data_IF_244638467126
#
_entry.id   IF_244638467126
#
_cell.length_a   1.000
_cell.length_b   1.000
_cell.length_c   1.000
_cell.angle_alpha   90.00
_cell.angle_beta   90.00
_cell.angle_gamma   90.00
#
_symmetry.space_group_name_H-M   'P 1'
#
loop_
_entity.id
_entity.type
_entity.pdbx_description
1 polymer ?
#
# COMPACT_ATOMS: atom_id res chain seq x y z
N UNK A 1 -19.79 6.26 -1.95
CA UNK A 1 -19.69 7.90 -2.16
C UNK A 1 -18.19 8.63 -1.26
N UNK A 2 -17.19 9.04 -1.83
CA UNK A 2 -16.71 10.18 -1.40
C UNK A 2 -16.65 11.52 -1.10
N UNK A 3 -16.31 12.17 0.08
CA UNK A 3 -16.52 13.49 -0.15
C UNK A 3 -15.02 14.15 0.11
N UNK A 4 -15.16 15.49 0.31
CA UNK A 4 -14.07 16.44 -0.71
C UNK A 4 -13.57 17.30 0.15
N UNK A 5 -12.56 17.80 0.90
CA UNK A 5 -12.37 18.67 1.35
C UNK A 5 -11.30 19.41 1.82
N UNK A 6 -10.34 20.02 3.03
CA UNK A 6 -9.10 20.60 2.83
C UNK A 6 -8.44 20.08 4.00
N UNK A 7 -7.22 20.03 3.46
CA UNK A 7 -5.89 19.22 4.52
C UNK A 7 -5.73 20.41 5.86
N UNK A 8 -6.09 20.04 7.00
CA UNK A 8 -5.35 21.24 8.10
C UNK A 8 -4.33 20.29 8.59
N UNK A 9 -3.97 19.57 9.50
CA UNK A 9 -3.37 19.16 10.00
C UNK A 9 -3.36 17.45 10.36
N UNK A 10 -2.21 16.64 10.56
CA UNK A 10 -2.60 15.28 11.19
C UNK A 10 -1.56 15.15 12.95
N UNK A 11 -2.15 14.70 13.47
CA UNK A 11 -1.60 14.53 14.88
C UNK A 11 -1.97 13.34 15.86
N UNK A 12 -1.05 12.66 16.58
CA UNK A 12 -1.02 11.33 17.36
C UNK A 12 -1.38 10.66 16.20
N UNK A 13 -0.64 10.76 14.93
CA UNK A 13 -0.64 9.70 13.80
C UNK A 13 -2.05 8.99 13.22
N UNK A 14 -3.08 9.11 13.73
CA UNK A 14 -4.39 8.60 13.40
C UNK A 14 -5.35 9.58 13.48
N UNK A 15 -4.97 10.82 13.72
CA UNK A 15 -6.04 11.95 13.30
C UNK A 15 -5.81 13.25 12.81
N UNK A 16 -6.70 12.97 12.23
CA UNK A 16 -6.48 14.77 10.32
C UNK A 16 -7.44 15.07 10.68
N UNK A 17 -7.36 16.52 11.04
CA UNK A 17 -8.65 17.75 11.00
C UNK A 17 -8.40 17.95 9.71
N UNK A 18 -9.65 18.19 8.99
CA UNK A 18 -10.07 18.27 7.49
C UNK A 18 -11.00 19.73 7.90
N UNK A 19 -11.07 21.03 6.86
CA UNK A 19 -12.20 22.06 6.63
C UNK A 19 -12.97 21.14 5.46
N UNK A 20 -14.70 21.12 5.99
CA UNK A 20 -15.77 20.52 5.54
C UNK A 20 -16.74 21.19 5.81
N UNK A 21 -17.75 22.32 4.18
CA UNK A 21 -18.72 22.67 4.75
C UNK A 21 -18.88 23.75 5.63
N UNK A 22 -17.70 24.48 5.81
CA UNK A 22 -17.01 25.86 6.94
C UNK A 22 -17.25 25.56 8.03
N UNK A 23 -16.54 23.86 8.22
CA UNK A 23 -16.95 23.55 9.68
C UNK A 23 -15.25 22.57 9.50
N UNK A 24 -14.95 21.94 10.86
CA UNK A 24 -13.30 21.35 11.00
C UNK A 24 -14.46 20.56 11.05
N UNK A 25 -13.79 19.14 11.01
CA UNK A 25 -14.26 17.70 11.26
C UNK A 25 -13.03 16.81 11.37
N UNK A 26 -12.83 15.66 12.18
CA UNK A 26 -11.55 15.01 12.73
C UNK A 26 -11.77 13.62 11.97
N UNK A 27 -11.05 13.48 10.87
CA UNK A 27 -11.17 11.83 10.27
C UNK A 27 -10.08 10.76 10.97
N UNK A 28 -10.55 9.76 10.92
CA UNK A 28 -9.38 8.36 11.24
C UNK A 28 -8.30 8.79 10.40
N UNK A 29 -7.14 8.52 10.40
CA UNK A 29 -6.11 7.98 9.29
C UNK A 29 -5.77 6.48 9.25
N UNK A 30 -6.18 6.24 8.60
CA UNK A 30 -6.01 4.41 8.75
C UNK A 30 -4.44 4.10 8.06
N UNK A 31 -3.48 5.37 7.68
CA UNK A 31 -1.71 5.35 7.33
C UNK A 31 -1.02 5.32 8.72
N UNK A 32 -0.12 4.16 9.22
CA UNK A 32 0.74 4.19 10.61
C UNK A 32 1.98 4.56 9.85
N UNK A 33 2.09 5.00 8.54
CA UNK A 33 3.20 5.68 8.49
C UNK A 33 3.75 7.08 9.04
N UNK A 34 5.00 7.51 8.43
CA UNK A 34 5.27 9.12 8.69
C UNK A 34 4.32 10.01 7.90
N UNK A 35 3.47 9.30 6.28
CA UNK A 35 3.32 10.51 5.40
C UNK A 35 3.75 12.05 4.86
N UNK A 36 5.52 11.57 4.91
CA UNK A 36 6.14 12.72 4.91
C UNK A 36 5.81 12.93 3.26
N UNK A 37 6.22 14.34 3.48
CA UNK A 37 6.09 14.82 1.73
C UNK A 37 4.44 14.50 2.00
N UNK A 38 3.26 14.19 2.42
CA UNK A 38 2.13 14.03 1.68
C UNK A 38 1.16 15.26 2.22
N UNK A 39 1.70 15.11 3.24
CA UNK A 39 0.70 16.36 4.20
C UNK A 39 1.09 17.84 3.90
N UNK A 40 0.60 18.49 2.82
CA UNK A 40 0.77 20.02 2.84
C UNK A 40 -0.57 20.54 3.00
N UNK A 41 -0.85 21.59 4.09
CA UNK A 41 -1.69 22.14 3.98
C UNK A 41 -2.46 22.89 3.32
N UNK A 42 -3.63 22.86 3.31
CA UNK A 42 -4.70 23.25 2.37
C UNK A 42 -4.97 22.28 1.02
N UNK A 43 -4.39 21.30 0.76
CA UNK A 43 -4.45 20.49 -0.12
C UNK A 43 -5.44 19.92 -0.59
N UNK A 44 -6.11 19.60 -1.40
CA UNK A 44 -7.40 19.01 -1.25
C UNK A 44 -7.42 17.15 -0.91
N UNK A 45 -8.59 16.81 -0.48
CA UNK A 45 -8.53 15.25 0.41
C UNK A 45 -9.69 15.15 0.50
N UNK A 46 -9.65 13.70 -0.07
CA UNK A 46 -10.97 12.86 -0.01
C UNK A 46 -10.99 12.14 1.14
N UNK A 47 -12.52 11.91 2.03
CA UNK A 47 -12.85 11.37 3.00
C UNK A 47 -13.93 10.11 2.43
N UNK A 48 -14.55 9.24 3.46
CA UNK A 48 -15.43 8.80 3.49
C UNK A 48 -16.13 8.33 4.88
N UNK A 49 -17.30 8.49 4.90
CA UNK A 49 -18.36 8.26 6.53
C UNK A 49 -18.94 7.52 6.48
N UNK A 50 -18.40 6.83 7.75
CA UNK A 50 -19.48 5.51 8.34
C UNK A 50 -20.57 5.79 8.72
N UNK A 51 -21.74 4.56 8.53
CA UNK A 51 -22.65 4.69 9.17
C UNK A 51 -22.86 3.92 10.27
N UNK A 52 -21.94 3.36 11.25
CA UNK A 52 -21.50 2.65 12.40
C UNK A 52 -21.54 4.15 13.42
N UNK A 53 -23.13 4.16 13.78
CA UNK A 53 -22.77 5.11 15.24
C UNK A 53 -22.12 4.83 16.07
N UNK A 54 -21.69 4.24 16.33
CA UNK A 54 -20.72 3.62 17.52
C UNK A 54 -19.45 3.67 17.78
N UNK A 55 -18.78 4.06 15.90
CA UNK A 55 -17.58 4.66 15.53
C UNK A 55 -17.57 6.35 16.39
N UNK A 56 -16.08 5.95 17.63
CA UNK A 56 -15.93 7.25 18.27
C UNK A 56 -15.13 8.54 17.15
N UNK A 57 -14.55 8.06 15.52
CA UNK A 57 -14.48 8.69 14.54
C UNK A 57 -15.13 8.08 13.56
N UNK A 58 -16.13 9.13 13.35
CA UNK A 58 -17.45 9.06 11.61
C UNK A 58 -16.29 9.28 10.51
N UNK A 59 -15.39 9.48 10.46
CA UNK A 59 -15.09 9.98 9.01
C UNK A 59 -14.02 9.04 9.00
N UNK A 60 -13.32 8.91 7.83
CA UNK A 60 -11.76 8.04 7.16
C UNK A 60 -11.28 8.76 6.55
N UNK A 61 -9.87 9.28 6.40
CA UNK A 61 -9.38 9.91 5.16
C UNK A 61 -9.02 8.76 4.49
N UNK A 62 -9.28 9.67 2.90
CA UNK A 62 -9.13 8.47 1.99
C UNK A 62 -7.74 8.55 0.74
N UNK A 63 -7.45 9.73 0.82
CA UNK A 63 -6.24 10.00 -0.04
C UNK A 63 -6.61 11.99 -0.17
N UNK A 64 -5.52 12.00 -0.57
CA UNK A 64 -4.92 13.51 -0.55
C UNK A 64 -4.61 13.68 -2.21
N UNK A 65 -4.67 15.20 -2.45
CA UNK A 65 -4.29 15.64 -3.75
C UNK A 65 -2.97 16.14 -3.86
N UNK A 66 -1.99 15.86 -4.83
CA UNK A 66 -0.76 16.30 -4.89
C UNK A 66 -0.05 16.31 -6.29
N UNK A 67 1.18 16.94 -6.29
CA UNK A 67 1.75 16.51 -7.61
C UNK A 67 1.16 16.32 -8.62
N UNK A 68 -0.47 16.58 -8.85
CA UNK A 68 -1.29 16.57 -10.21
C UNK A 68 -1.87 15.24 -10.15
N UNK A 69 -1.94 14.60 -8.70
CA UNK A 69 -2.57 13.25 -8.89
C UNK A 69 -3.43 13.36 -7.41
N UNK A 70 -4.12 12.01 -7.39
CA UNK A 70 -4.96 11.66 -6.04
C UNK A 70 -3.50 10.58 -5.68
N UNK A 71 -3.26 10.56 -4.31
CA UNK A 71 -2.75 9.23 -3.47
C UNK A 71 -3.76 9.14 -2.60
N UNK A 72 -3.72 7.61 -2.62
CA UNK A 72 -4.66 6.67 -2.17
C UNK A 72 -3.85 6.60 -0.45
N UNK A 73 -3.73 7.43 0.52
CA UNK A 73 -3.76 7.16 2.09
C UNK A 73 -3.53 6.05 2.31
N UNK A 74 -5.40 5.73 2.47
CA UNK A 74 -5.86 4.53 3.26
C UNK A 74 -4.76 3.18 2.52
N UNK A 75 -3.94 2.94 3.49
CA UNK A 75 -3.15 1.48 3.00
C UNK A 75 -3.75 0.14 3.66
N UNK A 76 -5.14 0.23 4.28
CA UNK A 76 -6.11 -1.12 4.73
C UNK A 76 -6.78 -1.38 3.32
N UNK A 77 -6.74 -0.66 2.45
CA UNK A 77 -7.30 -0.98 1.22
C UNK A 77 -6.59 -1.80 -0.08
N UNK A 78 -5.20 -1.34 0.32
CA UNK A 78 -3.93 -1.89 -0.77
C UNK A 78 -4.67 -3.19 -0.80
N UNK A 79 -4.67 -4.01 0.31
CA UNK A 79 -4.92 -5.63 0.09
C UNK A 79 -6.38 -6.33 -1.08
N UNK A 80 -7.53 -4.93 -0.66
CA UNK A 80 -8.53 -5.20 -1.20
C UNK A 80 -8.52 -4.90 -2.86
N UNK A 81 -7.76 -4.03 -2.84
CA UNK A 81 -7.00 -3.32 -4.64
C UNK A 81 -6.23 -4.58 -5.47
N UNK A 82 -5.51 -5.15 -4.57
CA UNK A 82 -4.73 -6.22 -5.42
C UNK A 82 -5.16 -7.18 -5.55
N UNK A 83 -6.43 -7.56 -4.75
CA UNK A 83 -7.22 -8.83 -4.53
C UNK A 83 -8.39 -8.27 -6.07
N UNK A 84 -8.83 -7.36 -5.99
CA UNK A 84 -9.60 -7.20 -7.07
C UNK A 84 -8.59 -7.13 -8.82
N UNK A 85 -7.77 -6.52 -8.66
CA UNK A 85 -6.84 -6.56 -9.68
C UNK A 85 -6.22 -7.84 -10.16
N UNK A 86 -6.37 -8.71 -9.14
CA UNK A 86 -6.03 -10.21 -9.57
C UNK A 86 -7.08 -11.04 -10.21
N UNK A 87 -8.25 -10.70 -9.41
CA UNK A 87 -9.40 -11.07 -9.89
C UNK A 87 -9.68 -10.82 -11.65
N UNK A 88 -9.59 -9.47 -11.96
CA UNK A 88 -9.50 -8.98 -13.16
C UNK A 88 -8.60 -9.06 -13.87
N UNK A 89 -7.54 -9.79 -13.47
CA UNK A 89 -6.23 -9.81 -14.83
C UNK A 89 -5.39 -9.06 -14.77
N UNK A 90 -5.58 -7.65 -13.77
CA UNK A 90 -4.62 -6.31 -14.19
C UNK A 90 -3.55 -6.92 -13.95
N UNK A 91 -3.29 -7.51 -12.93
CA UNK A 91 -1.76 -8.41 -12.52
C UNK A 91 -0.95 -9.16 -13.52
N UNK A 92 -0.35 -8.93 -14.60
CA UNK A 92 -0.32 -9.82 -15.57
C UNK A 92 0.45 -11.05 -15.61
N UNK A 93 1.10 -11.15 -14.37
CA UNK A 93 2.00 -12.25 -14.24
C UNK A 93 1.64 -13.36 -13.93
N UNK A 94 0.07 -12.73 -13.41
CA UNK A 94 -0.81 -14.05 -12.61
C UNK A 94 -2.53 -13.84 -13.13
N UNK A 95 -2.27 -13.55 -14.94
CA UNK A 95 -3.45 -14.10 -15.12
C UNK A 95 -3.85 -15.17 -15.35
N UNK A 96 -2.68 -15.88 -15.65
CA UNK A 96 -3.85 -17.39 -15.25
C UNK A 96 -3.87 -18.21 -13.85
N UNK A 97 -4.07 -17.36 -12.91
CA UNK A 97 -4.09 -18.03 -11.81
C UNK A 97 -5.83 -18.51 -11.48
N UNK A 98 -5.76 -19.81 -11.13
CA UNK A 98 -6.86 -20.67 -11.01
C UNK A 98 -7.77 -20.94 -9.33
N UNK A 99 -6.53 -20.08 -8.26
CA UNK A 99 -6.93 -20.13 -6.72
C UNK A 99 -5.99 -18.70 -6.46
N UNK A 100 -7.18 -18.07 -5.45
CA UNK A 100 -6.51 -16.98 -4.88
C UNK A 100 -7.11 -16.93 -3.31
N UNK A 101 -6.00 -17.31 -2.57
CA UNK A 101 -6.12 -17.39 -0.83
C UNK A 101 -6.04 -16.08 -0.30
N UNK A 102 -6.55 -15.37 0.69
CA UNK A 102 -5.67 -13.96 0.90
C UNK A 102 -5.67 -14.54 2.52
N UNK A 103 -4.25 -13.97 2.79
CA UNK A 103 -4.21 -14.46 4.51
C UNK A 103 -3.73 -15.25 4.82
N UNK A 104 -3.37 -16.18 3.88
CA UNK A 104 -2.26 -17.19 3.76
C UNK A 104 -1.14 -17.42 5.30
N UNK A 105 -1.84 -18.28 5.71
CA UNK A 105 -0.63 -18.65 6.96
C UNK A 105 0.62 -19.30 6.31
N UNK A 106 1.70 -18.73 6.77
CA UNK A 106 2.84 -19.40 6.53
C UNK A 106 3.61 -19.48 7.78
N UNK A 107 3.51 -20.55 8.29
CA UNK A 107 4.45 -20.34 9.86
C UNK A 107 3.58 -19.71 11.10
N UNK A 108 4.49 -18.97 11.80
CA UNK A 108 4.08 -17.90 12.72
C UNK A 108 3.76 -16.63 12.14
N UNK A 109 3.64 -16.37 10.69
CA UNK A 109 3.03 -15.01 10.02
C UNK A 109 2.08 -15.25 9.10
N UNK A 110 1.34 -14.56 8.24
CA UNK A 110 0.75 -14.15 7.65
C UNK A 110 1.39 -14.15 6.23
N UNK A 111 1.24 -14.23 4.69
CA UNK A 111 1.24 -14.07 3.73
C UNK A 111 -0.30 -13.52 3.41
N UNK A 112 -0.28 -12.24 2.48
CA UNK A 112 -1.22 -11.52 2.07
C UNK A 112 -1.78 -11.91 1.03
N UNK A 113 -1.50 -13.01 0.38
CA UNK A 113 -1.85 -13.99 -0.48
C UNK A 113 -1.19 -15.18 -1.11
N UNK A 114 -1.76 -16.18 -1.17
CA UNK A 114 -1.08 -17.74 -1.67
C UNK A 114 -2.36 -17.27 -3.12
N UNK A 115 -1.40 -17.75 -4.31
CA UNK A 115 -1.77 -18.31 -5.61
C UNK A 115 -1.53 -19.35 -5.95
N UNK A 116 -2.42 -20.41 -7.05
CA UNK A 116 -1.99 -21.54 -7.79
C UNK A 116 -2.58 -21.01 -8.80
N UNK A 117 -1.02 -21.12 -10.12
CA UNK A 117 -0.92 -20.27 -11.47
C UNK A 117 0.08 -20.92 -12.04
N UNK A 118 -0.60 -21.88 -13.39
CA UNK A 118 0.37 -22.48 -13.97
C UNK A 118 1.05 -23.89 -13.58
N UNK A 119 0.09 -24.08 -12.08
CA UNK A 119 0.85 -25.32 -11.46
C UNK A 119 2.39 -24.64 -10.44
N UNK A 120 1.90 -23.63 -10.47
CA UNK A 120 3.39 -22.93 -9.36
C UNK A 120 2.47 -22.44 -8.06
N UNK A 121 3.34 -23.22 -6.93
CA UNK A 121 2.61 -22.64 -5.84
C UNK A 121 3.47 -20.43 -5.49
N UNK A 122 2.52 -20.14 -5.62
CA UNK A 122 2.96 -18.67 -5.69
C UNK A 122 2.53 -17.26 -4.30
N UNK A 123 3.11 -17.20 -3.41
CA UNK A 123 3.56 -16.71 -2.27
C UNK A 123 3.33 -15.18 -2.53
N UNK A 124 2.79 -14.38 -2.31
CA UNK A 124 2.72 -12.55 -2.52
C UNK A 124 2.16 -11.97 -1.35
N UNK A 125 3.27 -11.22 -0.98
CA UNK A 125 3.60 -10.16 0.05
C UNK A 125 2.92 -8.84 -0.70
N UNK A 126 2.30 -7.96 -0.07
CA UNK A 126 1.56 -6.45 -0.68
C UNK A 126 2.53 -5.91 0.52
N UNK A 127 3.09 -4.57 -0.60
CA UNK A 127 3.40 -3.59 0.09
C UNK A 127 3.39 -1.89 -0.05
N UNK A 128 2.48 -1.16 0.59
CA UNK A 128 2.24 0.23 0.27
C UNK A 128 3.06 0.90 0.15
N UNK A 129 3.17 1.71 -0.79
CA UNK A 129 4.33 2.58 -1.40
C UNK A 129 3.81 4.52 -1.28
N UNK A 130 3.57 4.56 -0.45
CA UNK A 130 3.16 6.07 -0.32
C UNK A 130 4.23 7.25 -0.06
N UNK A 131 5.68 6.72 0.14
CA UNK A 131 6.55 8.08 0.60
C UNK A 131 7.12 7.89 -0.68
N UNK A 132 7.77 9.63 -1.01
CA UNK A 132 8.25 9.45 -2.48
C UNK A 132 9.17 10.88 -2.23
N UNK A 133 9.72 11.05 -3.34
CA UNK A 133 10.79 12.23 -2.92
C UNK A 133 10.49 12.51 -4.73
N UNK A 134 11.32 13.72 -5.34
CA UNK A 134 11.48 14.57 -6.58
C UNK A 134 11.76 12.98 -7.43
N UNK A 135 12.34 12.18 -7.37
CA UNK A 135 12.81 10.79 -8.40
C UNK A 135 12.37 9.72 -7.67
N UNK A 136 12.16 9.26 -6.75
CA UNK A 136 12.12 8.12 -6.04
C UNK A 136 10.54 7.74 -5.26
N UNK A 137 9.77 6.86 -5.80
CA UNK A 137 9.18 5.85 -5.03
C UNK A 137 9.89 4.80 -3.63
N UNK A 138 9.51 5.29 -2.51
CA UNK A 138 10.43 4.77 -1.34
C UNK A 138 9.98 3.28 -0.23
N UNK A 139 10.49 2.91 -0.03
CA UNK A 139 9.93 1.28 1.17
C UNK A 139 11.05 1.41 2.30
N UNK A 140 10.88 1.60 3.65
CA UNK A 140 9.58 1.79 4.09
C UNK A 140 9.67 3.14 4.51
N UNK A 141 8.14 3.44 4.97
CA UNK A 141 7.91 5.08 5.70
C UNK A 141 8.50 5.46 7.18
N UNK A 142 8.37 4.14 7.56
CA UNK A 142 8.91 3.93 9.47
C UNK A 142 9.56 2.46 9.46
N UNK A 143 10.34 2.65 10.14
CA UNK A 143 10.75 0.88 10.79
C UNK A 143 9.75 0.16 11.06
N UNK A 144 10.09 -0.95 10.43
CA UNK A 144 9.19 -2.01 10.21
C UNK A 144 9.48 -3.68 10.24
N UNK A 145 9.99 -3.91 11.84
CA UNK A 145 10.07 -5.34 12.19
C UNK A 145 9.01 -6.13 11.76
N UNK A 146 7.66 -5.96 11.14
CA UNK A 146 7.15 -6.56 10.73
C UNK A 146 7.32 -6.53 9.49
N UNK A 147 7.67 -5.91 8.70
CA UNK A 147 7.92 -6.00 7.56
C UNK A 147 9.16 -7.10 6.75
N UNK A 148 10.45 -6.64 8.22
CA UNK A 148 11.38 -7.42 7.90
C UNK A 148 11.26 -9.37 8.58
N UNK A 149 10.06 -9.18 9.19
CA UNK A 149 9.79 -10.60 9.29
C UNK A 149 9.24 -11.42 8.62
N UNK A 150 8.63 -10.53 7.53
CA UNK A 150 8.05 -11.06 6.26
C UNK A 150 8.86 -11.35 5.34
N UNK A 151 9.82 -10.25 4.90
CA UNK A 151 10.88 -10.79 3.74
C UNK A 151 12.07 -11.72 4.27
N UNK A 152 11.88 -12.42 5.40
CA UNK A 152 12.46 -13.60 6.21
C UNK A 152 11.61 -14.75 5.83
N UNK A 153 10.32 -14.74 6.24
CA UNK A 153 9.41 -15.68 6.18
C UNK A 153 9.48 -16.05 4.31
N UNK A 154 9.36 -15.30 3.06
CA UNK A 154 9.33 -15.57 2.26
C UNK A 154 10.52 -16.03 1.54
N UNK A 155 12.20 -15.86 2.24
CA UNK A 155 12.77 -16.33 1.62
C UNK A 155 13.18 -17.72 1.82
N UNK A 156 12.74 -17.87 3.39
CA UNK A 156 12.19 -19.14 3.76
C UNK A 156 11.93 -20.51 3.06
N UNK A 157 10.45 -19.68 2.43
CA UNK A 157 9.30 -20.47 2.24
C UNK A 157 9.65 -21.08 0.56
N UNK A 158 11.07 -21.17 0.21
CA UNK A 158 11.44 -21.36 -0.94
C UNK A 158 11.96 -22.93 -0.94
N UNK A 159 11.98 -23.11 0.41
CA UNK A 159 12.79 -24.49 0.66
C UNK A 159 11.25 -25.44 0.65
N UNK A 160 10.00 -24.88 1.00
CA UNK A 160 8.63 -25.45 0.92
C UNK A 160 8.02 -25.35 -0.44
N UNK A 161 9.22 -25.02 -1.54
CA UNK A 161 8.45 -24.88 -2.79
C UNK A 161 7.49 -24.04 -3.52
N UNK A 162 7.38 -22.92 -2.56
CA UNK A 162 6.80 -21.81 -2.83
C UNK A 162 7.84 -20.66 -3.83
N UNK A 163 6.77 -20.20 -4.37
CA UNK A 163 7.73 -18.64 -5.43
C UNK A 163 7.25 -17.55 -5.09
N UNK A 164 8.12 -17.00 -3.89
CA UNK A 164 7.82 -15.81 -3.07
C UNK A 164 7.85 -14.46 -4.75
N UNK A 165 6.72 -13.30 -4.27
CA UNK A 165 6.82 -11.79 -4.82
C UNK A 165 6.48 -11.41 -3.71
N UNK A 166 7.40 -9.71 -3.46
CA UNK A 166 7.05 -8.65 -3.40
C UNK A 166 6.21 -7.69 -4.16
N UNK A 167 5.24 -7.40 -3.84
CA UNK A 167 4.02 -6.79 -4.86
C UNK A 167 4.08 -5.20 -4.24
N UNK A 168 4.94 -4.44 -4.78
CA UNK A 168 4.87 -3.06 -4.08
C UNK A 168 3.91 -2.31 -5.08
N UNK A 169 2.90 -1.52 -4.44
CA UNK A 169 1.99 -0.54 -4.81
C UNK A 169 2.43 0.88 -4.43
N UNK A 170 2.73 1.37 -5.80
CA UNK A 170 3.23 3.08 -5.64
C UNK A 170 1.52 3.89 -5.57
N UNK A 171 2.24 4.56 -4.77
CA UNK A 171 0.77 5.50 -4.52
C UNK A 171 1.07 7.00 -5.39
N UNK A 172 2.20 7.16 -6.20
CA UNK A 172 2.74 8.38 -6.76
C UNK A 172 2.69 8.09 -7.98
N UNK A 173 2.83 8.81 -8.80
CA UNK A 173 3.71 8.62 -10.36
C UNK A 173 5.05 8.70 -10.74
N UNK A 174 5.98 8.38 -9.44
CA UNK A 174 7.23 8.14 -9.53
C UNK A 174 7.88 6.90 -10.23
N UNK A 175 8.57 6.63 -11.13
CA UNK A 175 8.93 5.89 -11.94
C UNK A 175 10.42 4.87 -11.80
N UNK A 176 11.04 5.46 -10.68
CA UNK A 176 11.98 5.08 -9.91
C UNK A 176 11.83 4.29 -8.52
N UNK A 177 12.39 3.35 -7.95
CA UNK A 177 11.75 2.95 -6.73
C UNK A 177 13.98 2.65 -5.91
N UNK A 178 13.04 2.77 -4.65
CA UNK A 178 14.53 2.30 -3.57
C UNK A 178 14.32 2.35 -2.46
N UNK A 179 15.00 1.15 -2.02
CA UNK A 179 14.89 1.03 -0.38
C UNK A 179 15.16 2.47 0.50
N UNK A 180 14.38 2.97 1.51
CA UNK A 180 14.69 3.97 2.30
C UNK A 180 15.76 3.69 3.38
N UNK A 181 16.64 3.65 3.06
CA UNK A 181 17.74 2.93 4.43
C UNK A 181 17.94 4.02 5.00
N UNK A 182 17.94 5.40 4.82
CA UNK A 182 18.00 6.18 5.58
C UNK A 182 16.52 6.26 7.06
N UNK A 183 15.47 5.41 6.71
CA UNK A 183 14.33 5.13 7.72
C UNK A 183 14.52 3.90 8.42
N UNK A 184 14.82 2.73 7.84
CA UNK A 184 15.15 1.08 8.37
C UNK A 184 16.38 0.80 7.82
N UNK A 185 17.38 1.03 7.91
CA UNK A 185 18.97 0.50 7.31
C UNK A 185 18.98 -1.35 7.11
N UNK A 186 18.04 -1.72 8.70
CA UNK A 186 18.05 -3.44 8.65
C UNK A 186 17.18 -4.36 7.73
N UNK A 187 16.14 -3.31 7.05
CA UNK A 187 15.15 -3.92 6.51
C UNK A 187 15.51 -3.94 4.94
N UNK A 188 16.56 -2.37 4.53
CA UNK A 188 17.09 -2.56 3.50
C UNK A 188 18.30 -3.70 3.13
N UNK A 189 18.96 -3.55 4.16
CA UNK A 189 20.02 -4.51 4.02
C UNK A 189 19.62 -6.11 3.84
N UNK A 190 18.51 -6.05 4.08
CA UNK A 190 17.96 -7.63 4.14
C UNK A 190 17.52 -7.78 2.30
N UNK A 191 16.89 -6.75 2.27
CA UNK A 191 16.04 -6.27 0.63
C UNK A 191 17.07 -6.68 0.06
N UNK A 192 18.52 -5.94 0.09
CA UNK A 192 19.06 -5.91 -0.66
C UNK A 192 20.08 -7.45 -0.90
N UNK A 193 20.14 -8.28 0.21
CA UNK A 193 20.24 -9.61 0.07
C UNK A 193 19.38 -10.86 -0.52
N UNK A 194 18.50 -10.10 -0.22
CA UNK A 194 17.18 -11.52 -0.30
C UNK A 194 16.25 -11.16 -1.74
N UNK A 195 16.13 -9.97 -2.24
CA UNK A 195 15.40 -9.56 -3.07
C UNK A 195 15.58 -9.71 -4.53
N UNK A 196 17.25 -9.63 -5.11
CA UNK A 196 17.53 -9.92 -6.43
C UNK A 196 17.98 -11.13 -6.64
N UNK A 197 18.03 -11.76 -5.29
CA UNK A 197 18.30 -13.78 -5.17
C UNK A 197 17.26 -14.45 -5.54
N UNK A 198 16.14 -14.19 -4.34
CA UNK A 198 15.28 -15.05 -3.68
C UNK A 198 13.82 -14.73 -4.18
N UNK A 199 13.68 -13.39 -4.28
CA UNK A 199 12.07 -12.72 -3.84
C UNK A 199 11.64 -11.90 -5.27
N UNK A 200 10.53 -12.15 -6.18
CA UNK A 200 10.60 -11.69 -7.12
C UNK A 200 10.01 -9.85 -6.85
N UNK A 201 10.62 -9.19 -7.01
CA UNK A 201 9.62 -8.15 -7.07
C UNK A 201 9.19 -7.33 -8.18
N UNK A 202 7.33 -7.20 -7.82
CA UNK A 202 7.28 -6.42 -8.86
C UNK A 202 6.18 -4.53 -8.06
N UNK A 203 6.74 -4.15 -9.51
CA UNK A 203 5.58 -3.11 -9.22
C UNK A 203 4.83 -2.32 -9.90
N UNK A 204 3.15 -1.57 -9.27
CA UNK A 204 2.22 -1.34 -9.96
C UNK A 204 1.72 0.32 -9.30
N UNK A 205 2.04 0.54 -10.42
CA UNK A 205 1.06 1.99 -10.09
C UNK A 205 -0.21 1.94 -9.81
N UNK A 206 -0.59 2.41 -8.81
CA UNK A 206 -2.06 2.55 -8.11
C UNK A 206 -2.56 4.19 -9.04
N UNK A 207 -3.57 3.80 -10.30
CA UNK A 207 -4.18 5.04 -10.45
C UNK A 207 -5.62 4.98 -9.59
N UNK A 208 -5.70 6.30 -8.79
CA UNK A 208 -6.95 5.97 -7.13
C UNK A 208 -7.80 7.25 -8.09
N UNK A 209 -8.89 7.08 -8.89
CA UNK A 209 -10.27 8.03 -9.05
C UNK A 209 -11.09 8.23 -7.89
N UNK A 210 -11.36 9.70 -7.17
CA UNK A 210 -12.11 9.56 -5.92
C UNK A 210 -13.33 9.87 -5.97
N UNK A 211 -13.55 10.06 -7.38
CA UNK A 211 -14.58 10.75 -8.22
C UNK A 211 -15.62 9.45 -8.24
N UNK A 212 -15.58 8.70 -8.85
CA UNK A 212 -15.90 7.14 -9.36
C UNK A 212 -15.46 6.73 -7.79
N UNK A 213 -14.73 6.64 -6.92
CA UNK A 213 -14.23 5.42 -6.31
C UNK A 213 -13.76 4.16 -6.78
N UNK A 214 -12.81 4.55 -7.70
CA UNK A 214 -12.14 3.43 -7.92
C UNK A 214 -10.62 3.06 -7.87
N UNK A 215 -9.98 2.32 -8.57
CA UNK A 215 -8.84 2.09 -8.61
C UNK A 215 -8.23 1.44 -9.76
N UNK A 216 -7.56 1.19 -10.19
CA UNK A 216 -6.78 0.46 -11.75
C UNK A 216 -5.03 0.23 -11.03
N UNK A 217 -4.69 -0.71 -11.33
CA UNK A 217 -3.15 -1.08 -11.12
C UNK A 217 -2.26 -0.68 -12.38
N UNK A 218 -1.85 -0.55 -12.76
CA UNK A 218 -0.44 -0.25 -14.38
C UNK A 218 0.53 -0.82 -13.72
N UNK A 219 1.30 -1.91 -14.31
CA UNK A 219 2.57 -1.98 -13.98
C UNK A 219 3.73 -0.88 -14.47
N UNK A 220 4.42 -0.93 -13.47
CA UNK A 220 5.72 -0.01 -13.74
C UNK A 220 7.02 -0.82 -14.12
N UNK A 221 7.57 -0.28 -14.94
CA UNK A 221 9.08 -0.80 -15.26
C UNK A 221 10.00 0.14 -14.80
N UNK A 222 10.73 -0.38 -13.77
CA UNK A 222 11.67 0.58 -12.27
C UNK A 222 13.12 0.18 -12.94
#
# INVERSE_FOLDING_TARGET
>A
MLYFGRFIRRYKRFFVDIEYENSIITCHNPNTGSMRNLLIEGAPVCFSRSNNRKRKLQYTLEGIYLDNQWIQTNTIKTNKIVYNALKKGEIIEFTNTTKITREYPLGNSKIDFYLESNNKKILIEVKSVSLFDQEYAMFPDAKTERGLKHLIALKNSIDLGYIPYLLYIIQSNRRKFRCAEEIDKLYCEKYKEYVPQFIRPLFYQNIFDPYSNTNSLHKVDI
#
